data_IF_646426864999
#
_entry.id   IF_646426864999
#
_cell.length_a   1.000
_cell.length_b   1.000
_cell.length_c   1.000
_cell.angle_alpha   90.00
_cell.angle_beta   90.00
_cell.angle_gamma   90.00
#
_symmetry.space_group_name_H-M   'P 1'
#
loop_
_entity.id
_entity.type
_entity.pdbx_description
1 polymer ?
#
# COMPACT_ATOMS: atom_id res chain seq x y z
N UNK A 1 12.19 -0.66 7.71
CA UNK A 1 10.72 -1.05 7.58
C UNK A 1 10.26 -0.85 8.53
N UNK A 2 8.53 0.24 8.70
CA UNK A 2 7.77 0.12 9.73
C UNK A 2 6.69 -0.27 9.38
N UNK A 3 5.98 -1.37 9.89
CA UNK A 3 5.07 -1.78 9.89
C UNK A 3 3.76 -1.50 9.92
N UNK A 4 2.57 -0.97 9.17
CA UNK A 4 1.52 -0.31 9.43
C UNK A 4 -0.12 -1.00 8.48
N UNK A 5 -0.80 -0.76 9.23
CA UNK A 5 -2.33 -1.53 9.26
C UNK A 5 -2.86 -0.98 7.99
N UNK A 6 -4.22 -1.23 7.33
CA UNK A 6 -4.97 -1.31 6.44
C UNK A 6 -6.51 -0.86 7.26
N UNK A 7 -6.73 0.21 7.46
CA UNK A 7 -8.44 -0.02 7.84
C UNK A 7 -9.32 0.76 7.13
N UNK A 8 -10.59 0.74 7.24
CA UNK A 8 -11.46 1.64 6.68
C UNK A 8 -11.83 2.60 7.78
N UNK A 9 -12.78 3.60 7.54
CA UNK A 9 -12.87 5.05 8.24
C UNK A 9 -13.80 4.71 9.00
N UNK A 10 -14.60 3.25 9.31
CA UNK A 10 -15.22 3.53 11.02
C UNK A 10 -14.15 2.98 12.16
N UNK A 11 -14.71 3.81 13.18
CA UNK A 11 -14.21 3.74 14.46
C UNK A 11 -13.90 2.40 14.86
N UNK A 12 -15.11 1.72 15.11
CA UNK A 12 -14.56 0.29 15.53
C UNK A 12 -13.71 -0.76 14.68
N UNK A 13 -13.76 -0.51 13.97
CA UNK A 13 -12.32 -0.77 12.93
C UNK A 13 -10.96 -0.05 13.30
N UNK A 14 -11.07 1.20 13.74
CA UNK A 14 -9.80 1.73 13.52
C UNK A 14 -9.26 1.13 15.36
N UNK A 15 -10.59 1.41 16.24
CA UNK A 15 -10.06 0.94 17.54
C UNK A 15 -9.96 -0.57 17.77
N UNK A 16 -10.10 -1.47 16.83
CA UNK A 16 -9.65 -2.93 17.24
C UNK A 16 -8.55 -2.84 16.25
N UNK A 17 -8.16 -2.22 14.91
CA UNK A 17 -6.41 -1.79 14.85
C UNK A 17 -5.43 -1.65 15.66
N UNK A 18 -5.63 -0.65 16.29
CA UNK A 18 -5.08 -0.29 17.32
C UNK A 18 -4.66 -1.03 18.57
N UNK A 19 -5.61 -1.82 18.98
CA UNK A 19 -5.70 -3.17 20.29
C UNK A 19 -4.65 -3.99 19.71
N UNK A 20 -4.46 -4.21 18.06
CA UNK A 20 -4.00 -5.39 17.73
C UNK A 20 -2.32 -4.27 17.33
N UNK A 21 -2.07 -3.83 17.93
CA UNK A 21 -1.10 -2.83 18.43
C UNK A 21 -0.69 -2.21 16.96
N UNK A 22 -1.66 -1.90 16.17
CA UNK A 22 -1.14 -0.96 14.95
C UNK A 22 -1.07 0.61 15.66
N UNK A 23 -0.27 1.76 14.89
CA UNK A 23 0.13 3.23 15.05
C UNK A 23 -0.63 3.73 14.11
N UNK A 24 0.01 3.25 12.96
CA UNK A 24 -0.30 4.12 11.64
C UNK A 24 -0.90 3.53 10.75
N UNK A 25 -1.86 4.05 9.78
CA UNK A 25 -2.93 3.72 9.26
C UNK A 25 -3.08 4.14 7.76
N UNK A 26 -2.62 2.75 7.02
CA UNK A 26 -3.67 3.50 5.67
C UNK A 26 -5.18 3.65 5.63
N UNK A 27 -5.81 4.26 5.20
CA UNK A 27 -7.59 4.56 5.19
C UNK A 27 -7.56 4.40 3.58
N UNK A 28 -8.77 3.05 3.58
CA UNK A 28 -9.38 2.66 2.49
C UNK A 28 -10.79 3.72 2.83
N UNK A 29 -10.74 5.12 2.01
CA UNK A 29 -11.27 5.97 1.05
C UNK A 29 -12.85 5.46 0.78
N UNK A 30 -13.70 6.09 1.23
CA UNK A 30 -15.49 5.80 0.44
C UNK A 30 -16.20 6.64 0.65
N UNK A 31 -17.08 7.11 -0.35
CA UNK A 31 -17.79 8.53 -0.61
C UNK A 31 -18.35 8.76 0.65
N UNK A 32 -19.09 8.55 1.71
CA UNK A 32 -19.59 8.71 2.46
C UNK A 32 -18.46 9.54 3.79
N UNK A 33 -17.15 9.44 3.65
CA UNK A 33 -15.88 9.68 4.49
C UNK A 33 -16.02 11.38 4.50
N UNK A 34 -16.15 11.48 2.84
CA UNK A 34 -15.49 12.91 2.47
C UNK A 34 -16.72 13.93 2.80
N UNK A 35 -17.22 14.07 3.89
CA UNK A 35 -17.93 15.49 4.73
C UNK A 35 -17.26 15.28 5.73
N UNK A 36 -17.21 16.61 6.29
CA UNK A 36 -16.68 17.48 7.26
C UNK A 36 -17.19 17.15 9.13
N UNK A 37 -18.06 16.37 8.99
CA UNK A 37 -18.77 15.50 10.47
C UNK A 37 -17.77 14.15 10.15
N UNK A 38 -17.77 13.50 8.76
CA UNK A 38 -16.46 12.40 8.84
C UNK A 38 -15.71 12.30 9.19
N UNK A 39 -14.92 13.69 8.29
CA UNK A 39 -13.50 13.63 8.70
C UNK A 39 -13.25 14.26 10.19
N UNK A 40 -14.21 15.42 10.77
CA UNK A 40 -14.18 15.74 12.32
C UNK A 40 -14.11 14.72 13.03
N UNK A 41 -14.90 13.68 13.02
CA UNK A 41 -14.54 12.47 13.49
C UNK A 41 -13.61 11.65 13.79
N UNK A 42 -12.70 11.30 12.31
CA UNK A 42 -11.56 10.96 12.01
C UNK A 42 -10.30 11.11 12.76
N UNK A 43 -10.19 12.88 12.61
CA UNK A 43 -9.50 13.85 13.59
C UNK A 43 -9.51 13.18 15.09
N UNK A 44 -10.88 13.29 15.59
CA UNK A 44 -11.47 12.99 16.75
C UNK A 44 -10.41 11.35 17.42
N UNK A 45 -10.72 10.60 16.72
CA UNK A 45 -10.10 9.49 16.90
C UNK A 45 -8.33 9.17 16.62
N UNK A 46 -7.89 9.86 15.62
CA UNK A 46 -6.75 10.01 15.47
C UNK A 46 -6.23 10.70 16.49
N UNK A 47 -6.55 12.00 17.26
CA UNK A 47 -5.94 12.79 18.62
C UNK A 47 -6.25 11.73 19.56
N UNK A 48 -7.51 11.28 19.95
CA UNK A 48 -7.71 10.06 21.25
C UNK A 48 -7.15 8.86 21.24
N UNK A 49 -6.67 8.33 20.40
CA UNK A 49 -5.65 6.37 19.97
C UNK A 49 -4.25 7.64 20.35
N UNK A 50 -4.01 8.57 19.64
CA UNK A 50 -2.47 9.00 19.26
C UNK A 50 -2.21 7.92 18.14
N UNK A 51 -2.65 8.10 17.25
CA UNK A 51 -2.34 7.22 15.60
C UNK A 51 -2.21 8.23 14.82
N UNK A 52 -1.54 7.56 13.27
CA UNK A 52 -1.31 8.52 12.14
C UNK A 52 -2.29 8.11 10.80
N UNK A 53 -3.00 8.69 10.32
CA UNK A 53 -3.07 8.04 8.89
C UNK A 53 -1.77 8.65 7.64
N UNK A 54 -1.55 7.62 7.67
CA UNK A 54 -0.01 7.98 6.20
C UNK A 54 -0.71 8.03 5.12
N UNK A 55 -1.77 6.99 4.47
CA UNK A 55 -2.16 7.20 3.40
C UNK A 55 -3.66 7.06 3.60
N UNK A 56 -4.26 7.72 2.39
CA UNK A 56 -5.57 7.73 2.07
C UNK A 56 -5.44 6.63 0.86
N UNK A 57 -6.49 5.83 0.19
CA UNK A 57 -6.43 4.70 -0.57
C UNK A 57 -8.12 5.19 -1.69
N UNK A 58 -7.93 6.03 -2.68
CA UNK A 58 -9.00 6.15 -3.39
C UNK A 58 -9.43 4.89 -3.60
N UNK A 59 -11.20 4.96 -3.71
CA UNK A 59 -12.13 4.14 -4.36
C UNK A 59 -11.62 3.74 -5.68
N UNK A 60 -12.50 2.63 -6.16
CA UNK A 60 -12.39 2.19 -7.78
C UNK A 60 -13.45 2.99 -8.17
N UNK A 61 -13.61 3.63 -8.40
CA UNK A 61 -14.50 4.53 -9.47
C UNK A 61 -13.96 5.03 -10.96
N UNK A 62 -15.52 4.81 -11.96
CA UNK A 62 -15.66 5.03 -13.04
C UNK A 62 -14.37 6.58 -13.36
N UNK A 63 -13.66 6.84 -14.27
CA UNK A 63 -13.19 7.87 -14.87
C UNK A 63 -13.25 9.27 -14.56
N UNK A 64 -14.99 9.53 -15.32
CA UNK A 64 -15.86 10.23 -14.87
C UNK A 64 -16.35 11.34 -13.84
N UNK A 65 -16.11 10.28 -12.49
CA UNK A 65 -16.17 10.01 -10.86
C UNK A 65 -14.51 11.04 -10.28
N UNK A 66 -13.87 10.37 -11.56
CA UNK A 66 -12.34 10.35 -10.33
C UNK A 66 -11.73 11.46 -9.98
N UNK A 67 -11.85 12.51 -10.86
CA UNK A 67 -11.30 14.56 -10.79
C UNK A 67 -12.57 14.58 -9.50
N UNK A 68 -13.46 14.44 -9.30
CA UNK A 68 -14.45 14.68 -7.89
C UNK A 68 -13.94 14.50 -6.59
N UNK A 69 -13.59 12.74 -6.96
CA UNK A 69 -13.05 11.88 -5.84
C UNK A 69 -12.14 12.48 -5.33
N UNK A 70 -10.68 12.64 -6.75
CA UNK A 70 -9.50 13.19 -5.91
C UNK A 70 -9.28 14.47 -5.02
N UNK A 71 -9.75 15.62 -5.78
CA UNK A 71 -10.55 16.48 -5.32
C UNK A 71 -11.26 16.32 -3.29
N UNK A 72 -11.92 15.65 -2.96
CA UNK A 72 -12.61 15.08 -1.97
C UNK A 72 -11.41 14.49 -1.06
N UNK A 73 -10.40 13.75 -1.95
CA UNK A 73 -9.60 12.94 -1.50
C UNK A 73 -8.53 14.13 -0.41
N UNK A 74 -7.88 15.11 -1.63
CA UNK A 74 -6.93 15.77 -1.42
C UNK A 74 -7.49 16.99 0.04
N UNK A 75 -9.07 17.25 -0.34
CA UNK A 75 -9.54 17.77 1.23
C UNK A 75 -9.32 17.15 2.54
N UNK A 76 -10.02 15.91 2.60
CA UNK A 76 -9.89 14.91 3.38
C UNK A 76 -8.24 14.73 4.01
N UNK A 77 -7.36 14.49 3.17
CA UNK A 77 -5.96 14.28 3.59
C UNK A 77 -5.41 15.07 3.94
N UNK A 78 -5.47 16.83 3.93
CA UNK A 78 -5.05 17.92 4.22
C UNK A 78 -5.76 18.04 5.82
N UNK A 79 -6.88 17.44 6.15
CA UNK A 79 -7.31 17.76 6.95
C UNK A 79 -6.99 16.62 8.24
N UNK A 80 -7.00 15.50 7.74
CA UNK A 80 -6.22 14.82 8.29
C UNK A 80 -4.71 14.20 8.84
N UNK A 81 -3.74 15.10 8.11
CA UNK A 81 -2.61 15.35 7.91
C UNK A 81 -1.62 13.88 7.39
N UNK A 82 -2.83 13.36 6.00
CA UNK A 82 -2.07 12.13 5.81
C UNK A 82 -1.07 12.73 4.34
N UNK A 83 0.12 11.88 4.49
CA UNK A 83 1.24 12.10 3.33
C UNK A 83 1.62 11.48 2.32
N UNK A 84 0.76 10.76 1.71
CA UNK A 84 -0.03 10.21 0.52
C UNK A 84 -1.42 9.83 0.18
N UNK A 85 -1.92 10.26 -0.89
CA UNK A 85 -3.03 9.61 -1.59
C UNK A 85 -2.79 8.17 -2.80
N UNK A 86 -3.57 7.22 -2.41
CA UNK A 86 -3.92 5.92 -3.52
C UNK A 86 -3.93 5.96 -4.40
N UNK A 87 -3.64 5.39 -5.78
CA UNK A 87 -4.54 5.29 -6.85
C UNK A 87 -4.14 4.40 -7.70
N UNK A 88 -4.65 3.69 -8.47
CA UNK A 88 -4.53 2.46 -8.96
C UNK A 88 -3.58 3.35 -10.40
N UNK A 89 -2.39 2.25 -11.13
CA UNK A 89 -1.77 2.93 -11.77
C UNK A 89 -2.84 2.75 -13.52
N UNK A 90 -3.67 1.73 -13.53
CA UNK A 90 -4.62 1.52 -14.23
C UNK A 90 -5.44 2.45 -14.98
N UNK A 91 -5.60 4.06 -13.90
CA UNK A 91 -6.56 4.84 -14.61
C UNK A 91 -5.79 5.73 -15.12
N UNK A 92 -4.20 5.20 -15.39
CA UNK A 92 -3.03 6.52 -15.78
C UNK A 92 -3.63 5.91 -17.77
N UNK A 93 -3.78 4.77 -17.90
CA UNK A 93 -4.00 3.94 -19.67
C UNK A 93 -4.97 5.34 -20.49
N UNK A 94 -6.16 5.87 -19.38
CA UNK A 94 -7.40 6.36 -20.24
C UNK A 94 -7.33 7.62 -19.52
N UNK A 95 -6.58 8.36 -19.15
CA UNK A 95 -6.87 9.86 -18.23
C UNK A 95 -6.10 10.97 -19.02
N UNK A 96 -6.90 12.22 -19.45
CA UNK A 96 -6.64 13.19 -20.37
C UNK A 96 -5.26 14.33 -19.64
N UNK A 97 -4.62 14.34 -20.55
CA UNK A 97 -3.66 15.66 -19.42
C UNK A 97 -3.85 16.37 -18.61
N UNK A 98 -5.12 16.99 -18.38
CA UNK A 98 -5.49 17.60 -16.68
C UNK A 98 -5.64 17.14 -15.74
N UNK A 99 -6.07 16.07 -16.26
CA UNK A 99 -6.59 14.56 -14.88
C UNK A 99 -4.71 14.34 -14.45
N UNK A 100 -4.02 13.97 -15.68
CA UNK A 100 -2.58 13.19 -15.46
C UNK A 100 -2.13 14.42 -14.53
N UNK A 101 -2.01 15.57 -14.56
CA UNK A 101 -1.61 16.83 -13.82
C UNK A 101 -2.35 16.58 -12.05
N UNK A 102 -3.42 16.17 -11.87
CA UNK A 102 -3.63 16.16 -10.83
C UNK A 102 -3.03 14.74 -10.07
N UNK A 103 -2.18 14.05 -10.37
CA UNK A 103 -1.89 13.12 -10.00
C UNK A 103 -0.49 13.12 -9.83
N UNK A 104 0.18 14.70 -9.14
CA UNK A 104 1.17 14.89 -9.11
C UNK A 104 1.88 15.02 -7.66
N UNK A 105 2.80 15.42 -6.85
CA UNK A 105 2.82 15.73 -5.21
C UNK A 105 2.66 14.93 -4.82
N UNK A 106 1.82 15.00 -3.82
CA UNK A 106 1.55 13.70 -2.80
C UNK A 106 0.86 12.36 -2.74
N UNK A 107 0.38 12.37 -4.64
CA UNK A 107 -0.30 11.01 -4.95
C UNK A 107 0.83 10.06 -5.21
N UNK A 108 0.04 8.79 -4.79
CA UNK A 108 1.27 7.58 -5.45
C UNK A 108 0.55 6.91 -6.11
N UNK A 109 1.17 6.40 -7.28
CA UNK A 109 0.42 4.96 -8.32
C UNK A 109 0.87 3.65 -7.48
N UNK A 110 -0.18 3.03 -7.28
CA UNK A 110 -0.20 1.82 -7.00
C UNK A 110 -0.19 0.67 -8.49
N UNK A 111 0.58 -0.24 -8.19
CA UNK A 111 0.41 -0.49 -9.59
C UNK A 111 -0.42 -2.35 -9.16
N UNK A 112 -1.32 -2.09 -10.00
CA UNK A 112 -2.28 -3.82 -10.56
C UNK A 112 -1.74 -4.66 -11.43
N UNK A 113 -2.63 -5.78 -11.06
CA UNK A 113 -2.20 -6.87 -11.61
C UNK A 113 -2.17 -6.96 -13.33
N UNK A 114 -2.17 -5.77 -14.09
CA UNK A 114 -1.85 -5.91 -15.29
C UNK A 114 -0.92 -4.44 -15.73
N UNK A 115 -0.23 -4.38 -14.87
CA UNK A 115 1.12 -3.53 -14.75
C UNK A 115 2.48 -4.46 -14.56
N UNK A 116 2.70 -3.83 -15.49
CA UNK A 116 4.39 -5.03 -15.56
C UNK A 116 5.53 -4.00 -15.40
N UNK A 117 6.15 -5.40 -14.88
CA UNK A 117 7.63 -4.32 -14.51
C UNK A 117 8.45 -2.38 -14.86
N UNK A 118 8.40 -3.25 -16.51
CA UNK A 118 8.43 -2.01 -17.57
C UNK A 118 7.91 -0.93 -17.15
N UNK A 119 6.78 -0.82 -17.19
CA UNK A 119 5.56 0.08 -17.03
C UNK A 119 5.53 0.92 -15.69
N UNK A 120 6.23 -0.16 -14.42
CA UNK A 120 6.42 0.61 -13.36
C UNK A 120 7.53 1.39 -13.54
N UNK A 121 8.54 1.22 -13.72
CA UNK A 121 9.84 1.52 -14.60
C UNK A 121 9.77 2.65 -15.10
N UNK A 122 9.12 2.69 -15.73
CA UNK A 122 8.88 4.03 -17.18
C UNK A 122 7.93 5.07 -16.14
N UNK A 123 7.32 4.56 -15.56
CA UNK A 123 6.39 5.74 -15.12
C UNK A 123 7.44 6.22 -13.62
N UNK A 124 8.07 5.50 -12.90
CA UNK A 124 8.87 6.28 -11.79
C UNK A 124 9.95 6.96 -12.39
N UNK A 125 10.23 6.79 -13.75
CA UNK A 125 11.73 7.66 -14.57
C UNK A 125 10.98 8.87 -14.95
N UNK A 126 9.37 8.93 -15.06
CA UNK A 126 8.91 10.57 -15.21
C UNK A 126 8.32 10.73 -14.20
N UNK A 127 8.67 10.75 -13.06
CA UNK A 127 8.63 11.02 -11.86
C UNK A 127 7.22 10.78 -10.73
N UNK A 128 7.00 9.49 -11.25
CA UNK A 128 5.63 9.17 -10.17
C UNK A 128 6.32 8.07 -9.08
N UNK A 129 5.77 8.76 -8.14
CA UNK A 129 6.05 7.89 -7.09
C UNK A 129 5.01 6.59 -7.01
N UNK A 130 5.53 5.75 -6.32
CA UNK A 130 4.59 4.40 -6.27
C UNK A 130 4.44 4.28 -4.86
N UNK A 131 3.22 3.41 -4.69
CA UNK A 131 2.98 2.31 -3.59
C UNK A 131 3.17 1.07 -4.27
N UNK A 132 4.17 0.09 -3.99
CA UNK A 132 4.10 -1.37 -4.64
C UNK A 132 3.92 -2.21 -4.41
N UNK A 133 2.76 -2.69 -4.78
CA UNK A 133 1.75 -3.65 -4.27
C UNK A 133 2.39 -5.18 -4.58
N UNK A 134 3.17 -6.26 -3.74
CA UNK A 134 3.92 -7.21 -4.57
C UNK A 134 2.76 -8.95 -5.28
N UNK A 135 1.89 -8.40 -4.20
CA UNK A 135 0.86 -10.03 -4.52
C UNK A 135 0.39 -9.08 -6.17
N UNK A 136 -0.07 -7.90 -6.68
CA UNK A 136 -0.28 -7.59 -7.97
C UNK A 136 0.72 -8.00 -8.87
N UNK A 137 2.28 -7.29 -8.23
CA UNK A 137 3.39 -7.85 -8.95
C UNK A 137 3.57 -9.35 -9.45
N UNK A 138 3.53 -10.20 -8.28
CA UNK A 138 3.61 -11.31 -8.30
C UNK A 138 2.35 -12.16 -9.52
N UNK A 139 0.81 -11.58 -9.46
CA UNK A 139 -0.35 -12.31 -10.36
C UNK A 139 0.59 -11.73 -11.68
N UNK A 140 0.94 -10.23 -12.05
CA UNK A 140 1.08 -10.51 -13.35
C UNK A 140 2.48 -11.06 -13.73
N UNK A 141 3.44 -11.48 -13.12
CA UNK A 141 4.55 -12.28 -13.23
C UNK A 141 3.83 -13.62 -13.59
N UNK A 142 2.67 -14.10 -12.74
CA UNK A 142 2.32 -15.45 -13.26
C UNK A 142 1.65 -15.19 -14.63
N UNK A 143 0.81 -14.22 -15.13
CA UNK A 143 -0.08 -13.47 -16.19
C UNK A 143 1.04 -13.91 -17.56
N UNK A 144 2.02 -13.00 -17.18
CA UNK A 144 3.15 -12.97 -17.97
C UNK A 144 4.18 -13.38 -18.25
N UNK A 145 4.59 -14.26 -17.56
CA UNK A 145 5.46 -15.75 -17.19
C UNK A 145 7.07 -14.84 -17.19
N UNK A 146 6.99 -14.25 -16.21
CA UNK A 146 8.67 -13.58 -15.83
C UNK A 146 9.07 -14.00 -14.18
N UNK A 147 10.37 -14.29 -13.71
CA UNK A 147 10.93 -13.96 -12.65
C UNK A 147 10.24 -13.15 -11.93
N UNK A 148 9.39 -13.39 -10.89
CA UNK A 148 8.88 -12.03 -10.14
C UNK A 148 9.95 -11.71 -8.81
N UNK A 149 11.17 -12.32 -8.32
CA UNK A 149 12.14 -12.26 -7.58
C UNK A 149 13.26 -11.06 -8.33
N UNK A 150 13.55 -11.71 -9.80
CA UNK A 150 13.86 -10.72 -10.24
C UNK A 150 13.35 -9.06 -10.98
N UNK A 151 12.36 -9.18 -11.35
CA UNK A 151 11.45 -7.98 -11.37
C UNK A 151 11.51 -7.35 -10.18
N UNK A 152 11.02 -7.70 -8.59
CA UNK A 152 10.68 -7.19 -7.67
C UNK A 152 11.92 -6.41 -7.22
N UNK A 153 13.46 -6.90 -7.30
CA UNK A 153 14.44 -6.83 -7.15
C UNK A 153 14.81 -5.60 -8.18
N UNK A 154 14.98 -5.37 -8.99
CA UNK A 154 14.92 -4.84 -10.51
C UNK A 154 14.30 -3.23 -10.15
N UNK A 155 12.93 -3.31 -9.71
CA UNK A 155 11.65 -2.06 -9.07
C UNK A 155 12.97 -1.83 -8.26
N UNK A 156 13.06 -2.37 -6.63
CA UNK A 156 13.97 -1.70 -5.82
C UNK A 156 14.70 -1.19 -6.09
N UNK A 157 15.64 -1.57 -6.81
CA UNK A 157 17.08 -1.21 -7.02
C UNK A 157 17.07 0.14 -7.67
N UNK A 158 15.91 -0.21 -8.89
CA UNK A 158 15.98 1.16 -9.49
C UNK A 158 15.30 2.26 -9.32
N UNK A 159 14.04 1.87 -8.10
CA UNK A 159 13.48 2.78 -7.58
C UNK A 159 12.96 3.62 -6.14
N UNK A 160 13.85 2.85 -5.94
CA UNK A 160 13.96 3.44 -3.98
C UNK A 160 13.25 4.40 -3.80
N UNK A 161 14.07 5.51 -4.76
CA UNK A 161 13.68 6.81 -4.25
C UNK A 161 12.19 7.13 -4.50
N UNK A 162 11.60 6.56 -5.13
CA UNK A 162 10.18 6.62 -6.36
C UNK A 162 9.01 6.02 -5.37
N UNK A 163 9.27 4.65 -4.42
CA UNK A 163 8.54 3.56 -4.02
C UNK A 163 8.55 4.73 -2.05
N UNK A 164 7.05 4.90 -1.94
CA UNK A 164 6.62 5.21 -0.66
C UNK A 164 6.14 4.35 0.53
N UNK A 165 5.95 3.94 -0.75
CA UNK A 165 5.29 2.49 0.44
C UNK A 165 4.96 1.15 -0.36
N UNK A 166 4.53 0.00 0.13
CA UNK A 166 4.53 -1.26 0.11
C UNK A 166 3.36 -2.08 0.01
N UNK A 167 2.77 -1.84 -0.31
CA UNK A 167 1.20 -3.09 0.19
C UNK A 167 1.79 -4.45 0.42
N UNK A 168 1.73 -5.67 1.39
CA UNK A 168 2.19 -6.74 1.66
C UNK A 168 1.01 -7.42 1.90
N UNK A 169 0.86 -8.15 1.16
CA UNK A 169 -0.53 -9.50 1.35
C UNK A 169 0.42 -11.06 0.04
N UNK A 170 -0.75 -12.08 0.86
CA UNK A 170 -0.17 -13.13 -0.50
C UNK A 170 -1.13 -13.34 -1.31
N UNK A 171 -0.42 -14.51 -2.20
CA UNK A 171 -1.77 -13.93 -3.40
C UNK A 171 -1.44 -16.00 -4.27
N UNK A 172 -2.59 -16.16 -4.81
CA UNK A 172 -3.34 -16.99 -5.52
C UNK A 172 -3.50 -16.86 -7.41
N UNK A 173 -3.48 -17.38 -7.99
CA UNK A 173 -3.75 -16.49 -9.46
C UNK A 173 -4.61 -15.90 -9.76
N UNK A 174 -5.84 -16.25 -8.78
CA UNK A 174 -7.14 -15.46 -9.09
C UNK A 174 -7.31 -14.68 -7.74
N UNK A 175 -6.68 -14.85 -6.94
CA UNK A 175 -7.08 -13.77 -5.63
C UNK A 175 -5.93 -13.03 -4.81
N UNK A 176 -5.98 -11.97 -4.56
CA UNK A 176 -4.92 -11.00 -4.04
C UNK A 176 -5.89 -10.68 -2.46
N UNK A 177 -5.20 -9.96 -1.58
CA UNK A 177 -4.83 -9.72 -0.33
C UNK A 177 -5.21 -11.58 0.73
N UNK A 178 -4.26 -12.52 0.35
CA UNK A 178 -4.86 -13.30 1.40
C UNK A 178 -3.66 -13.08 2.66
N UNK A 179 -3.92 -13.84 3.82
CA UNK A 179 -3.22 -13.59 4.75
C UNK A 179 -1.86 -14.34 4.31
N UNK A 180 -0.68 -13.78 5.48
CA UNK A 180 0.58 -14.58 5.08
C UNK A 180 1.27 -16.14 5.05
N UNK A 181 1.39 -16.74 3.75
CA UNK A 181 1.13 -18.24 4.09
C UNK A 181 -0.17 -18.83 3.47
N UNK A 182 -0.64 -18.53 3.23
CA UNK A 182 -2.50 -18.52 2.68
C UNK A 182 -1.89 -19.02 1.06
N UNK A 183 -1.09 -18.17 0.62
CA UNK A 183 -0.83 -18.26 -1.17
C UNK A 183 -0.11 -19.01 -1.57
N UNK A 184 0.42 -18.63 -2.57
CA UNK A 184 1.38 -19.19 -3.69
C UNK A 184 3.08 -18.46 -3.50
N UNK A 185 2.88 -16.74 -2.84
CA UNK A 185 3.82 -16.57 -2.63
C UNK A 185 5.08 -16.90 -1.30
N UNK A 186 6.45 -16.99 -1.77
CA UNK A 186 7.21 -17.26 -0.79
C UNK A 186 7.44 -16.02 -0.29
N UNK A 187 7.05 -15.78 0.69
CA UNK A 187 6.37 -14.43 1.75
C UNK A 187 8.09 -14.20 2.58
N UNK A 188 8.50 -14.95 2.99
CA UNK A 188 10.00 -14.92 3.48
C UNK A 188 11.41 -14.33 2.28
N UNK A 189 11.03 -14.95 1.81
CA UNK A 189 12.18 -14.06 0.07
C UNK A 189 11.37 -12.83 -0.08
N UNK A 190 10.40 -13.10 -0.57
CA UNK A 190 9.72 -11.72 -0.80
C UNK A 190 9.94 -9.95 0.35
N UNK A 191 9.87 -10.62 1.90
CA UNK A 191 10.19 -9.83 2.55
C UNK A 191 11.83 -9.66 2.85
N UNK A 192 12.32 -10.93 2.80
CA UNK A 192 13.83 -10.30 2.53
C UNK A 192 14.93 -9.87 1.15
N UNK A 193 13.94 -9.72 0.05
CA UNK A 193 14.51 -9.11 -0.80
C UNK A 193 13.94 -7.58 -0.93
N UNK A 194 12.75 -7.51 0.06
CA UNK A 194 12.19 -6.19 -0.05
C UNK A 194 12.79 -5.27 1.33
N UNK A 195 13.17 -5.93 2.18
CA UNK A 195 14.15 -5.72 3.49
C UNK A 195 15.86 -4.91 2.89
N UNK A 196 16.46 -5.93 1.78
CA UNK A 196 17.29 -5.28 1.34
C UNK A 196 17.60 -3.62 0.51
N UNK A 197 16.32 -3.61 -0.02
CA UNK A 197 16.33 -1.98 -0.85
C UNK A 197 15.17 -1.22 -0.02
N UNK A 198 14.83 -1.70 0.55
CA UNK A 198 13.32 -0.55 1.19
C UNK A 198 13.49 -0.73 2.98
N UNK A 199 13.37 0.71 3.32
CA UNK A 199 13.16 0.97 4.93
C UNK A 199 11.77 1.41 4.84
N UNK A 200 10.87 1.72 4.23
CA UNK A 200 9.88 2.81 4.44
C UNK A 200 8.73 1.72 5.28
N UNK A 201 7.35 2.79 4.65
CA UNK A 201 6.05 1.55 5.60
C UNK A 201 5.72 0.61 4.52
N UNK A 202 5.51 -0.20 5.32
CA UNK A 202 4.81 -2.10 4.60
C UNK A 202 3.60 -1.71 4.95
N UNK A 203 2.76 -1.60 4.43
CA UNK A 203 1.02 -2.19 4.48
C UNK A 203 0.54 -3.22 4.68
N UNK A 204 0.33 -3.70 5.49
CA UNK A 204 -0.65 -5.07 5.93
C UNK A 204 -1.71 -5.19 4.93
N UNK A 205 -2.45 -5.95 4.20
CA UNK A 205 -3.28 -5.43 3.20
C UNK A 205 -4.12 -7.24 3.36
N UNK A 206 -4.48 -7.55 4.54
CA UNK A 206 -4.65 -9.31 4.43
C UNK A 206 -6.57 -8.93 4.95
N UNK A 207 -7.13 -10.24 5.12
CA UNK A 207 -8.56 -10.12 5.39
C UNK A 207 -8.52 -9.48 6.97
N UNK A 208 -9.93 -9.26 7.28
CA UNK A 208 -9.95 -8.29 9.13
C UNK A 208 -8.91 -8.85 10.08
N UNK A 209 -9.78 -10.06 9.97
CA UNK A 209 -9.41 -10.69 11.32
C UNK A 209 -7.98 -11.48 11.28
N UNK A 210 -6.98 -11.46 10.64
CA UNK A 210 -5.51 -11.88 10.38
C UNK A 210 -4.63 -10.80 9.98
N UNK A 211 -5.04 -9.61 10.46
CA UNK A 211 -3.56 -8.29 10.63
C UNK A 211 -3.19 -9.12 12.02
N UNK A 212 -3.19 -8.85 12.59
CA UNK A 212 -2.56 -8.89 14.16
C UNK A 212 -1.47 -10.14 14.06
N UNK A 213 -1.95 -11.37 13.63
CA UNK A 213 -0.98 -12.81 13.36
C UNK A 213 0.10 -12.38 12.25
N UNK A 214 -0.45 -11.41 10.81
CA UNK A 214 0.44 -11.14 9.84
C UNK A 214 1.23 -10.24 10.14
N UNK A 215 1.24 -9.07 11.21
CA UNK A 215 1.79 -7.91 11.22
C UNK A 215 2.47 -8.36 12.13
N UNK A 216 2.53 -9.32 13.00
CA UNK A 216 3.50 -10.35 14.18
C UNK A 216 4.38 -11.43 13.38
N UNK A 217 4.10 -11.98 12.18
CA UNK A 217 4.59 -12.71 11.59
C UNK A 217 5.74 -11.52 10.85
N UNK A 218 5.12 -10.55 10.31
CA UNK A 218 6.75 -9.66 9.46
C UNK A 218 7.51 -8.71 10.49
N UNK A 219 6.77 -8.69 11.82
CA UNK A 219 7.83 -8.02 12.75
C UNK A 219 8.53 -8.93 13.21
N UNK A 220 8.64 -10.71 13.09
CA UNK A 220 9.42 -11.44 13.23
C UNK A 220 10.60 -11.48 12.26
N UNK A 221 10.36 -11.53 11.17
CA UNK A 221 11.18 -11.45 10.44
C UNK A 221 12.25 -10.43 9.99
N UNK A 222 11.65 -9.01 10.77
CA UNK A 222 12.50 -7.57 10.86
C UNK A 222 13.39 -8.21 12.24
N UNK A 223 12.59 -9.35 13.11
CA UNK A 223 14.07 -9.03 14.10
C UNK A 223 14.85 -10.29 13.54
N UNK A 224 14.78 -11.22 13.08
CA UNK A 224 15.65 -11.96 12.73
C UNK A 224 16.55 -11.78 11.70
N UNK A 225 16.19 -10.85 10.48
CA UNK A 225 17.00 -10.18 9.66
C UNK A 225 18.13 -8.80 10.65
N UNK A 226 17.72 -8.43 11.34
CA UNK A 226 18.18 -7.53 12.77
C UNK A 226 19.13 -8.48 13.30
N UNK A 227 19.31 -9.52 13.55
CA UNK A 227 20.18 -10.64 14.58
C UNK A 227 20.96 -11.52 13.83
N UNK A 228 21.94 -11.22 12.98
CA UNK A 228 22.81 -12.01 12.00
C UNK A 228 23.42 -13.74 12.59
N UNK A 229 23.45 -13.82 14.16
CA UNK A 229 23.71 -15.10 14.44
C UNK A 229 23.01 -16.48 14.40
N UNK A 230 21.80 -16.06 13.66
CA UNK A 230 21.14 -17.49 13.53
C UNK A 230 21.26 -17.99 11.97
N UNK A 231 21.81 -17.41 10.70
CA UNK A 231 21.73 -18.17 9.75
C UNK A 231 22.96 -18.82 9.72
N UNK A 232 23.25 -20.05 10.34
CA UNK A 232 24.20 -21.26 10.65
C UNK A 232 23.48 -21.92 11.17
N UNK A 233 23.17 -22.66 10.36
CA UNK A 233 22.53 -24.71 10.36
C UNK A 233 22.89 -25.12 9.12
#
# INVERSE_FOLDING_TARGET
MEIIGKTNHKQPQIEQRFKEGFRKFELYSVEEMFNEKEIGKLKSIKDSLRIDFISLHIPHVELDKLKSIIEKVDYAGKMLGVKYTIMHSSFMNDMPPDLLELTKGNKILENTKETNPGKILDLMSKGFNFCLDIAHLFRNSRIEKYDYFSALKEILEKGSDSIKLVHFSDSVFDRDNLSLGEGLMDIEKSFQVLGEYYDGYVVVEVPMDKMKKDKDYLESLIKQSNNPKNYVS
#
